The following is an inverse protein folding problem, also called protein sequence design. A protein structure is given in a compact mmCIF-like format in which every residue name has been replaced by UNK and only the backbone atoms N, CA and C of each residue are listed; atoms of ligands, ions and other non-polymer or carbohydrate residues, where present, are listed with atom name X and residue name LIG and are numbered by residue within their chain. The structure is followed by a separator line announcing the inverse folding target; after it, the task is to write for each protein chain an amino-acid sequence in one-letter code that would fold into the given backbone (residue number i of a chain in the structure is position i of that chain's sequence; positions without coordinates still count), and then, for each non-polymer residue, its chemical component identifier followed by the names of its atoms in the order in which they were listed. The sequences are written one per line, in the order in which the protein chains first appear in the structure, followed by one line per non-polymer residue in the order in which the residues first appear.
data_IF_691771733004
#
_entry.id   IF_691771733004
#
_cell.length_a   1.000
_cell.length_b   1.000
_cell.length_c   1.000
_cell.angle_alpha   90.00
_cell.angle_beta   90.00
_cell.angle_gamma   90.00
#
_symmetry.space_group_name_H-M   'P 1'
#
loop_
_entity.id
_entity.type
_entity.pdbx_description
1 polymer ?
#
# COMPACT_ATOMS: atom_id res chain seq x y z
N UNK A 1 25.40 -32.16 27.70
CA UNK A 1 25.02 -31.25 26.86
C UNK A 1 23.64 -31.49 27.01
N UNK A 2 23.02 -30.47 26.89
CA UNK A 2 21.07 -30.49 27.08
C UNK A 2 21.13 -30.05 25.42
N UNK A 3 19.59 -30.80 25.66
CA UNK A 3 19.17 -30.93 24.31
C UNK A 3 19.14 -29.58 23.44
N UNK A 4 18.82 -28.87 24.15
CA UNK A 4 18.98 -26.89 24.21
C UNK A 4 20.18 -26.92 23.43
N UNK A 5 21.28 -26.99 23.95
CA UNK A 5 22.70 -26.22 23.14
C UNK A 5 22.61 -27.60 22.18
N UNK A 6 22.50 -28.68 22.07
CA UNK A 6 22.01 -29.56 20.79
C UNK A 6 21.52 -28.91 19.57
N UNK A 7 20.89 -28.36 19.45
CA UNK A 7 19.54 -27.61 18.85
C UNK A 7 20.69 -26.70 18.32
N UNK A 8 20.95 -25.32 19.24
CA UNK A 8 21.55 -24.56 18.89
C UNK A 8 23.00 -24.64 18.04
N UNK A 9 23.64 -25.48 18.54
CA UNK A 9 25.01 -25.79 17.32
C UNK A 9 24.80 -26.52 16.31
N UNK A 10 23.42 -27.53 16.35
CA UNK A 10 22.95 -27.93 15.07
C UNK A 10 22.64 -26.56 13.92
N UNK A 11 21.97 -26.10 14.39
CA UNK A 11 21.85 -24.48 13.72
C UNK A 11 22.77 -23.30 13.49
N UNK A 12 23.63 -23.23 13.88
CA UNK A 12 24.92 -23.04 14.05
C UNK A 12 25.71 -23.23 12.71
N UNK A 13 25.51 -24.93 12.29
CA UNK A 13 26.58 -25.40 11.48
C UNK A 13 25.25 -25.77 10.51
N UNK A 14 24.17 -25.57 10.50
CA UNK A 14 23.20 -26.25 9.13
C UNK A 14 22.58 -24.39 8.61
N UNK A 15 23.04 -23.81 9.46
CA UNK A 15 22.03 -22.19 9.45
C UNK A 15 20.41 -22.26 9.52
N UNK A 16 19.74 -22.89 9.23
CA UNK A 16 18.25 -23.76 9.46
C UNK A 16 18.06 -24.38 9.66
N UNK A 17 17.13 -25.17 10.10
CA UNK A 17 16.64 -26.26 10.43
C UNK A 17 15.25 -26.77 10.50
N UNK A 18 14.01 -27.80 10.34
CA UNK A 18 12.86 -27.86 10.77
C UNK A 18 12.54 -28.98 11.66
N UNK A 19 11.88 -29.08 12.45
CA UNK A 19 11.63 -30.37 13.24
C UNK A 19 11.77 -31.43 13.10
N UNK A 20 11.48 -31.95 11.94
CA UNK A 20 11.44 -33.36 11.33
C UNK A 20 12.83 -33.59 10.93
N UNK A 21 14.12 -32.66 10.37
CA UNK A 21 15.48 -32.88 10.79
C UNK A 21 16.12 -32.94 11.84
N UNK A 22 15.69 -31.79 12.90
CA UNK A 22 16.10 -31.75 14.30
C UNK A 22 15.81 -33.16 14.82
N UNK A 23 14.46 -34.09 14.67
CA UNK A 23 13.90 -35.34 15.25
C UNK A 23 14.89 -36.33 14.74
N UNK A 24 15.15 -36.44 13.48
CA UNK A 24 16.39 -37.48 12.70
C UNK A 24 17.43 -37.02 13.56
N UNK A 25 18.17 -35.73 13.59
CA UNK A 25 19.44 -35.66 14.04
C UNK A 25 19.24 -35.89 15.86
N UNK A 26 18.48 -35.35 16.67
CA UNK A 26 18.72 -35.92 17.76
C UNK A 26 18.18 -36.96 18.42
N UNK A 27 17.31 -37.79 17.32
CA UNK A 27 16.60 -39.12 17.54
C UNK A 27 15.70 -38.98 18.57
N UNK A 28 14.64 -38.21 18.96
CA UNK A 28 14.23 -38.01 20.31
C UNK A 28 12.59 -37.35 19.39
N UNK A 29 11.55 -37.45 20.23
CA UNK A 29 9.89 -37.54 19.90
C UNK A 29 10.06 -35.88 18.94
N UNK A 30 8.99 -35.91 18.36
CA UNK A 30 8.72 -34.52 17.74
C UNK A 30 8.28 -33.59 18.73
N UNK A 31 7.40 -34.54 19.24
CA UNK A 31 6.84 -33.10 20.88
C UNK A 31 7.65 -32.95 22.05
N UNK A 32 8.84 -33.88 22.11
CA UNK A 32 10.14 -33.32 22.99
C UNK A 32 10.85 -31.70 22.39
N UNK A 33 11.38 -32.31 20.88
CA UNK A 33 12.07 -31.09 19.93
C UNK A 33 10.84 -29.62 20.08
N UNK A 34 9.94 -29.96 19.44
CA UNK A 34 8.82 -28.83 19.69
C UNK A 34 8.36 -28.32 21.11
N UNK A 35 8.63 -28.95 22.04
CA UNK A 35 8.98 -28.31 23.66
C UNK A 35 10.25 -27.47 23.89
N UNK A 36 11.30 -27.76 23.40
CA UNK A 36 12.30 -27.45 23.71
C UNK A 36 12.53 -25.90 22.62
N UNK A 37 12.80 -26.45 21.41
CA UNK A 37 12.22 -25.34 20.21
C UNK A 37 10.90 -24.03 21.19
N UNK A 38 10.01 -24.12 21.66
CA UNK A 38 8.82 -22.95 22.35
C UNK A 38 9.91 -22.65 23.43
N UNK A 39 10.76 -23.31 24.21
CA UNK A 39 11.50 -22.93 24.72
C UNK A 39 12.76 -21.71 24.32
N UNK A 40 13.17 -22.20 24.16
CA UNK A 40 13.89 -21.25 22.57
C UNK A 40 13.68 -20.46 21.73
N UNK A 41 12.46 -20.26 21.75
CA UNK A 41 11.63 -18.98 21.02
C UNK A 41 11.45 -18.21 21.84
N UNK A 42 11.11 -18.52 23.12
CA UNK A 42 10.44 -17.68 24.23
C UNK A 42 11.47 -17.16 24.42
N UNK A 43 12.46 -17.66 24.84
CA UNK A 43 13.98 -17.33 25.07
C UNK A 43 14.73 -16.15 24.04
N UNK A 44 14.51 -16.31 23.00
CA UNK A 44 14.63 -15.74 21.85
C UNK A 44 15.72 -16.22 21.21
N UNK A 45 16.58 -17.17 21.69
CA UNK A 45 17.56 -18.07 21.08
C UNK A 45 17.51 -18.46 19.81
N UNK A 46 16.25 -18.24 19.16
CA UNK A 46 15.95 -19.32 17.76
C UNK A 46 14.40 -18.59 17.53
N UNK A 47 14.47 -18.10 16.29
CA UNK A 47 13.15 -17.56 15.22
C UNK A 47 12.99 -18.62 14.79
N UNK A 48 11.50 -18.40 14.29
CA UNK A 48 10.70 -19.48 13.37
C UNK A 48 10.14 -18.91 12.37
N UNK A 49 10.84 -19.39 10.93
CA UNK A 49 10.01 -18.83 9.97
C UNK A 49 9.16 -19.78 8.78
N UNK A 50 8.42 -18.93 8.00
CA UNK A 50 7.58 -20.06 7.70
C UNK A 50 6.06 -20.15 8.54
N UNK A 51 4.94 -20.62 7.42
CA UNK A 51 4.02 -20.95 8.45
C UNK A 51 3.71 -22.72 7.92
N UNK A 52 2.72 -23.48 9.13
CA UNK A 52 2.59 -24.68 8.81
C UNK A 52 1.97 -24.89 7.39
N UNK A 53 2.11 -25.98 6.73
CA UNK A 53 3.20 -27.07 6.95
C UNK A 53 4.63 -26.95 6.87
N UNK A 54 5.12 -26.16 5.85
CA UNK A 54 6.54 -25.69 5.90
C UNK A 54 6.87 -24.58 7.00
N UNK A 55 8.34 -25.29 7.77
CA UNK A 55 8.44 -24.37 8.98
C UNK A 55 9.81 -24.55 9.63
N UNK A 56 10.61 -23.45 9.72
CA UNK A 56 12.27 -23.14 9.79
C UNK A 56 12.59 -22.73 11.21
N UNK A 57 13.73 -23.34 11.75
CA UNK A 57 13.98 -22.48 12.76
C UNK A 57 15.34 -21.96 12.48
N UNK A 58 15.68 -20.68 12.86
CA UNK A 58 17.17 -20.46 12.61
C UNK A 58 17.72 -19.48 13.74
N UNK A 59 18.85 -19.71 14.53
CA UNK A 59 19.48 -18.84 15.33
C UNK A 59 19.02 -17.03 15.19
N UNK A 60 18.84 -17.30 16.24
CA UNK A 60 18.42 -15.05 16.57
C UNK A 60 19.93 -14.64 16.40
N UNK A 61 20.65 -14.44 14.76
CA UNK A 61 21.94 -13.48 15.13
C UNK A 61 21.43 -12.47 15.50
N UNK A 62 21.79 -11.68 17.17
CA UNK A 62 21.50 -10.13 17.40
C UNK A 62 21.60 -9.61 16.46
N UNK A 63 20.46 -8.73 16.13
CA UNK A 63 20.18 -7.24 15.41
C UNK A 63 20.61 -6.40 16.33
N UNK A 64 22.20 -6.27 16.69
CA UNK A 64 22.67 -5.57 17.51
C UNK A 64 22.19 -4.04 17.54
N UNK A 65 22.25 -4.19 19.08
CA UNK A 65 21.80 -2.62 19.66
C UNK A 65 20.41 -2.28 19.76
N UNK A 66 19.80 -2.14 20.27
CA UNK A 66 19.02 -0.75 21.09
C UNK A 66 19.49 0.11 21.04
N UNK A 67 20.24 0.88 20.27
CA UNK A 67 21.18 2.11 20.91
C UNK A 67 19.77 2.63 21.15
N UNK A 68 20.46 3.35 22.28
CA UNK A 68 19.18 4.71 23.31
C UNK A 68 17.86 5.14 22.52
N UNK A 69 16.98 4.61 21.80
CA UNK A 69 15.78 5.64 21.50
C UNK A 69 15.63 6.89 22.56
N UNK A 70 15.99 7.03 23.59
CA UNK A 70 15.74 8.08 24.69
C UNK A 70 16.14 9.39 24.33
N UNK A 71 16.52 9.84 23.62
CA UNK A 71 17.12 10.82 23.06
C UNK A 71 15.74 11.88 22.41
N UNK A 72 14.43 10.95 21.51
CA UNK A 72 13.70 11.49 20.77
C UNK A 72 12.46 12.51 21.81
N UNK A 73 12.30 13.82 21.48
CA UNK A 73 11.00 14.04 22.22
C UNK A 73 9.65 12.98 21.33
N UNK A 74 8.81 13.69 22.24
CA UNK A 74 7.56 12.67 22.14
C UNK A 74 6.77 12.97 21.69
N UNK A 75 6.28 14.09 20.79
CA UNK A 75 5.94 14.51 19.97
C UNK A 75 6.84 13.75 18.43
N UNK A 76 8.08 13.57 18.40
CA UNK A 76 8.50 13.15 17.38
C UNK A 76 8.32 11.47 17.24
N UNK A 77 8.33 10.79 18.76
CA UNK A 77 7.92 9.75 18.38
C UNK A 77 6.36 9.45 18.29
N UNK A 78 5.30 10.16 18.70
CA UNK A 78 4.51 9.58 18.38
C UNK A 78 4.23 9.65 17.07
N UNK A 79 4.35 10.98 16.20
CA UNK A 79 4.61 11.18 14.39
C UNK A 79 4.95 10.05 13.69
N UNK A 80 6.30 9.49 14.12
CA UNK A 80 6.46 8.15 13.67
C UNK A 80 5.87 7.14 13.94
N UNK A 81 5.00 7.13 15.33
CA UNK A 81 4.06 5.94 15.93
C UNK A 81 3.09 5.47 14.83
N UNK A 82 2.55 6.31 14.80
CA UNK A 82 1.28 6.66 13.74
C UNK A 82 1.59 6.75 12.23
N UNK A 83 2.62 7.24 11.70
CA UNK A 83 2.41 7.38 10.47
C UNK A 83 3.35 6.60 9.49
N UNK A 84 4.57 5.81 10.37
CA UNK A 84 5.59 5.35 9.58
C UNK A 84 5.03 3.82 9.81
N UNK A 85 4.96 3.16 8.44
CA UNK A 85 5.09 1.46 8.05
C UNK A 85 6.20 1.24 7.10
N UNK A 86 6.94 0.15 7.57
CA UNK A 86 7.76 -0.91 6.81
C UNK A 86 7.55 -1.86 6.71
N UNK A 87 7.17 -2.73 5.34
CA UNK A 87 7.27 -4.31 5.54
C UNK A 87 8.38 -4.89 4.87
N UNK A 88 8.90 -5.40 5.87
CA UNK A 88 10.69 -5.99 5.64
C UNK A 88 10.54 -7.48 4.26
N UNK A 89 11.25 -7.72 3.39
CA UNK A 89 11.54 -8.15 2.41
C UNK A 89 10.42 -9.75 2.44
N UNK A 90 10.70 -10.05 4.01
CA UNK A 90 10.08 -11.34 4.67
C UNK A 90 8.46 -11.04 4.46
N UNK A 91 8.09 -10.21 4.48
CA UNK A 91 6.55 -9.74 4.65
C UNK A 91 6.29 -9.55 5.67
N UNK A 92 7.24 -9.23 7.12
CA UNK A 92 6.81 -8.66 8.46
C UNK A 92 6.61 -7.10 8.59
N UNK A 93 5.38 -7.08 8.57
CA UNK A 93 4.72 -5.64 9.20
C UNK A 93 5.74 -5.26 10.34
N UNK A 94 6.25 -3.86 10.14
CA UNK A 94 6.87 -2.73 11.04
C UNK A 94 6.43 -1.84 11.19
N UNK A 95 6.16 -1.39 12.14
CA UNK A 95 5.40 -0.25 12.41
C UNK A 95 5.94 0.73 13.72
N UNK A 96 5.61 2.03 13.35
CA UNK A 96 6.01 2.90 14.04
C UNK A 96 7.73 2.93 14.53
N UNK A 97 8.13 3.19 15.47
CA UNK A 97 9.34 3.27 16.14
C UNK A 97 10.00 1.95 15.70
N UNK A 98 9.77 0.72 16.08
CA UNK A 98 10.16 0.18 15.51
C UNK A 98 10.29 -0.38 14.42
N UNK A 99 9.41 -0.13 13.10
CA UNK A 99 9.42 -0.27 11.66
C UNK A 99 10.34 0.78 11.46
N UNK A 100 11.06 2.23 11.91
CA UNK A 100 11.42 3.48 11.55
C UNK A 100 13.20 2.68 11.69
N UNK A 101 13.55 2.52 12.96
CA UNK A 101 14.66 1.63 13.29
C UNK A 101 15.15 1.14 12.75
N UNK A 102 14.31 0.01 12.15
CA UNK A 102 14.73 -1.72 11.62
C UNK A 102 15.27 -0.70 9.63
N UNK A 103 14.05 0.33 9.52
CA UNK A 103 14.94 0.60 8.04
C UNK A 103 15.87 1.88 7.97
N UNK A 104 16.25 2.70 9.27
CA UNK A 104 17.41 3.51 9.08
C UNK A 104 18.04 2.44 9.39
N UNK A 105 18.44 1.12 10.07
CA UNK A 105 19.46 0.12 10.17
C UNK A 105 19.81 -0.16 8.74
N UNK A 106 18.45 -0.91 8.16
CA UNK A 106 18.85 -1.04 6.79
C UNK A 106 19.34 -0.38 6.05
N UNK A 107 18.92 1.15 5.39
CA UNK A 107 20.09 2.13 5.09
C UNK A 107 21.17 2.70 5.52
N UNK A 108 21.70 2.01 6.66
CA UNK A 108 22.93 3.04 6.83
C UNK A 108 22.64 4.29 7.68
N UNK A 109 21.18 4.55 8.30
CA UNK A 109 21.13 6.42 8.25
C UNK A 109 20.99 6.06 9.79
N UNK A 110 21.52 7.41 10.70
CA UNK A 110 21.27 7.87 11.88
C UNK A 110 19.79 7.86 11.95
N UNK A 111 19.38 6.73 13.20
CA UNK A 111 18.09 6.78 13.64
C UNK A 111 16.99 8.29 14.23
N UNK A 112 18.54 8.91 15.34
CA UNK A 112 17.93 10.69 15.39
C UNK A 112 17.80 11.67 14.59
N UNK A 113 18.41 11.89 13.90
CA UNK A 113 18.67 12.91 12.73
C UNK A 113 17.84 12.41 11.78
N UNK A 114 17.54 11.16 11.22
CA UNK A 114 16.80 10.93 10.34
C UNK A 114 14.94 10.29 11.36
N UNK A 115 14.83 10.61 12.41
CA UNK A 115 12.97 10.70 12.79
C UNK A 115 13.05 12.56 12.92
N UNK A 116 14.10 13.32 13.33
CA UNK A 116 13.62 14.72 13.49
C UNK A 116 13.10 15.48 11.60
N UNK A 117 13.99 14.74 10.66
CA UNK A 117 13.83 14.97 9.43
C UNK A 117 13.00 14.45 8.60
N UNK A 118 12.27 13.14 9.32
CA UNK A 118 11.68 12.60 9.01
C UNK A 118 10.07 13.20 9.52
N UNK A 119 10.04 13.82 10.66
CA UNK A 119 8.71 14.77 11.20
C UNK A 119 8.77 16.22 10.61
N UNK A 120 9.87 16.43 10.14
CA UNK A 120 9.96 17.78 9.11
C UNK A 120 9.74 17.49 8.20
N UNK A 121 9.70 16.76 7.56
CA UNK A 121 9.35 16.26 5.95
C UNK A 121 7.64 15.85 6.48
N UNK A 122 6.79 15.19 7.18
CA UNK A 122 5.96 14.78 7.02
C UNK A 122 4.75 16.37 7.32
N UNK A 123 5.51 17.38 8.14
CA UNK A 123 4.56 18.47 8.41
C UNK A 123 5.20 19.13 7.04
N UNK A 124 5.94 19.20 6.42
CA UNK A 124 5.79 20.10 4.99
C UNK A 124 4.53 19.21 4.13
N UNK A 125 4.61 18.26 4.29
CA UNK A 125 3.49 17.38 3.11
C UNK A 125 2.10 17.16 3.80
N UNK A 126 1.98 17.65 5.29
CA UNK A 126 0.29 17.48 5.88
C UNK A 126 0.17 19.00 5.50
N UNK A 127 0.63 20.14 5.08
CA UNK A 127 0.46 21.38 4.85
C UNK A 127 -0.28 21.06 3.60
N UNK A 128 -0.24 20.53 2.87
CA UNK A 128 -1.41 19.81 1.31
C UNK A 128 -2.79 19.36 1.80
N UNK A 129 -2.54 18.85 3.39
CA UNK A 129 -3.48 18.14 3.53
C UNK A 129 -4.65 18.31 3.77
N UNK A 130 -5.70 19.15 3.83
CA UNK A 130 -6.85 19.72 4.21
C UNK A 130 -8.13 18.81 4.41
N UNK A 131 -8.47 18.88 6.08
CA UNK A 131 -9.66 17.48 6.30
C UNK A 131 -9.17 16.51 5.66
N UNK A 132 -8.07 15.97 6.11
CA UNK A 132 -7.39 14.49 5.57
C UNK A 132 -7.67 14.50 3.43
N UNK A 133 -7.50 15.51 2.80
CA UNK A 133 -7.84 15.46 1.32
C UNK A 133 -6.66 15.83 0.63
N UNK A 134 -6.16 15.74 -0.29
CA UNK A 134 -4.73 16.06 -0.99
C UNK A 134 -5.77 16.75 -2.29
N UNK A 135 -6.01 18.12 -2.42
CA UNK A 135 -6.45 18.76 -3.33
C UNK A 135 -5.62 18.87 -4.24
N UNK A 136 -5.68 18.52 -5.93
CA UNK A 136 -4.90 18.22 -6.92
C UNK A 136 -5.27 18.72 -8.54
N UNK A 137 -6.28 19.28 -7.94
CA UNK A 137 -7.15 19.60 -9.50
C UNK A 137 -6.71 20.75 -10.44
N UNK A 138 -5.67 21.60 -9.37
CA UNK A 138 -4.58 22.86 -10.57
C UNK A 138 -4.21 22.13 -11.34
N UNK A 139 -3.12 20.42 -10.96
CA UNK A 139 -2.28 19.96 -11.25
C UNK A 139 -2.50 19.23 -12.47
N UNK A 140 -4.13 18.81 -12.59
CA UNK A 140 -4.72 18.36 -13.75
C UNK A 140 -4.81 19.56 -15.11
N UNK A 141 -5.31 20.28 -14.51
CA UNK A 141 -5.44 21.63 -15.60
C UNK A 141 -3.79 22.06 -16.19
N UNK A 142 -2.77 21.83 -15.02
CA UNK A 142 -1.69 22.30 -15.65
C UNK A 142 -0.34 21.61 -16.47
N UNK A 143 -1.69 19.99 -16.42
CA UNK A 143 -1.22 18.93 -17.36
C UNK A 143 -1.30 18.59 -18.21
N UNK A 144 -3.16 18.19 -18.36
CA UNK A 144 -3.67 17.99 -19.91
C UNK A 144 -4.39 19.29 -20.39
N UNK A 145 -4.51 19.15 -21.98
CA UNK A 145 -5.44 20.85 -22.62
C UNK A 145 -6.52 20.37 -22.71
N UNK A 146 -6.89 19.00 -22.11
CA UNK A 146 -8.51 19.00 -21.76
C UNK A 146 -8.79 18.58 -20.39
N UNK A 147 -9.37 18.67 -19.71
CA UNK A 147 -9.76 18.01 -18.37
C UNK A 147 -11.35 17.65 -18.44
N UNK A 148 -11.30 16.70 -17.88
CA UNK A 148 -13.21 16.20 -17.56
C UNK A 148 -13.29 16.26 -16.02
N UNK A 149 -12.30 16.17 -15.38
CA UNK A 149 -12.66 16.26 -13.54
C UNK A 149 -12.98 17.69 -13.48
N UNK A 150 -14.00 18.02 -12.53
CA UNK A 150 -14.56 18.98 -11.75
C UNK A 150 -13.24 19.44 -10.46
N UNK A 151 -13.02 18.48 -9.98
CA UNK A 151 -12.24 18.64 -8.56
C UNK A 151 -11.31 16.97 -8.79
N UNK A 152 -10.19 17.29 -8.19
CA UNK A 152 -9.31 15.91 -7.73
C UNK A 152 -8.75 15.86 -6.49
N UNK A 153 -8.80 14.76 -5.64
CA UNK A 153 -8.33 14.74 -4.84
C UNK A 153 -7.62 13.36 -4.23
N UNK A 154 -6.58 13.31 -3.37
CA UNK A 154 -5.49 12.14 -2.85
C UNK A 154 -5.82 12.13 -1.95
N UNK A 155 -6.44 10.59 -1.02
CA UNK A 155 -6.12 10.59 0.39
C UNK A 155 -4.82 10.47 1.43
N UNK A 156 -3.61 10.38 0.00
CA UNK A 156 -2.32 10.57 0.59
C UNK A 156 -1.28 10.48 -0.46
N UNK A 157 -0.16 10.88 -0.62
CA UNK A 157 0.93 11.06 -1.23
C UNK A 157 1.54 9.18 -1.18
N UNK A 158 1.84 8.73 -2.53
CA UNK A 158 2.20 7.54 -2.78
C UNK A 158 3.16 7.02 -1.79
N UNK A 159 4.29 8.47 -2.09
CA UNK A 159 5.83 8.20 -1.49
C UNK A 159 6.01 9.86 -1.23
N UNK A 160 7.45 9.80 -0.29
CA UNK A 160 7.28 10.98 -0.10
C UNK A 160 9.21 11.36 0.46
N UNK A 161 10.25 12.16 -0.22
CA UNK A 161 11.29 12.36 -0.67
C UNK A 161 11.79 11.77 0.66
N UNK A 162 13.24 11.34 0.73
CA UNK A 162 14.01 10.91 0.97
C UNK A 162 13.91 9.26 1.90
N UNK A 163 12.27 9.29 1.84
CA UNK A 163 12.04 7.88 3.24
C UNK A 163 10.71 6.83 2.39
N UNK A 164 11.12 7.37 1.02
CA UNK A 164 10.16 6.64 0.61
C UNK A 164 8.40 6.46 0.43
N UNK A 165 7.46 5.15 0.54
CA UNK A 165 6.48 5.14 0.64
C UNK A 165 5.65 5.73 1.73
N UNK A 166 4.57 6.14 1.94
CA UNK A 166 3.82 6.52 3.35
C UNK A 166 3.10 5.00 3.52
N UNK A 167 2.97 5.47 5.18
CA UNK A 167 1.98 4.05 5.45
C UNK A 167 0.56 3.82 4.23
N UNK A 168 0.13 5.03 3.95
CA UNK A 168 -1.07 4.28 3.21
C UNK A 168 -0.39 3.73 1.90
N UNK A 169 0.73 4.27 1.22
CA UNK A 169 1.03 4.01 0.00
C UNK A 169 1.71 2.48 0.20
N UNK A 170 2.52 2.21 1.80
CA UNK A 170 3.02 0.93 1.69
C UNK A 170 1.78 -0.30 2.20
N UNK A 171 0.55 0.18 2.79
CA UNK A 171 -0.57 -0.74 2.42
C UNK A 171 -1.28 -0.50 1.27
N UNK A 172 -1.11 0.06 0.65
CA UNK A 172 -1.71 0.04 -0.90
C UNK A 172 -0.91 -1.05 -1.91
N UNK A 173 0.45 -0.46 -1.90
CA UNK A 173 0.95 -1.44 -2.88
C UNK A 173 1.02 -2.60 -2.28
N UNK A 174 0.61 -3.29 -0.96
CA UNK A 174 0.94 -4.70 -0.33
C UNK A 174 -0.41 -5.30 -0.76
N UNK A 175 -1.38 -4.34 -0.62
CA UNK A 175 -2.67 -4.80 -0.81
C UNK A 175 -2.70 -5.22 -2.18
N UNK A 176 -1.87 -4.99 -3.06
CA UNK A 176 -1.97 -5.21 -4.24
C UNK A 176 -1.26 -6.26 -4.91
N UNK A 177 -0.20 -6.01 -4.05
CA UNK A 177 0.94 -7.10 -4.89
C UNK A 177 0.36 -8.23 -4.02
N UNK A 178 0.40 -8.68 -2.49
CA UNK A 178 0.29 -10.00 -1.89
C UNK A 178 -1.49 -10.47 -1.91
N UNK A 179 -2.25 -9.63 -2.83
CA UNK A 179 -3.98 -10.11 -2.70
C UNK A 179 -4.27 -10.40 -1.57
N UNK A 180 -4.03 -10.23 -0.32
CA UNK A 180 -4.09 -10.42 0.89
C UNK A 180 -5.56 -9.40 1.66
N UNK A 181 -6.42 -10.40 1.56
CA UNK A 181 -7.99 -9.76 1.67
C UNK A 181 -7.75 -8.83 3.34
N UNK A 182 -6.97 -9.70 4.08
CA UNK A 182 -7.17 -8.75 5.43
C UNK A 182 -6.71 -6.93 5.43
N UNK A 183 -5.24 -7.32 4.56
CA UNK A 183 -4.69 -6.00 4.22
C UNK A 183 -5.59 -5.15 3.30
N UNK A 184 -6.35 -5.28 2.44
CA UNK A 184 -7.22 -4.60 1.97
C UNK A 184 -8.45 -4.46 2.67
N UNK A 185 -9.31 -5.34 3.84
CA UNK A 185 -9.96 -4.89 4.29
C UNK A 185 -9.37 -4.03 5.66
N UNK A 186 -8.38 -4.28 5.71
CA UNK A 186 -7.81 -3.36 6.66
C UNK A 186 -7.93 -1.32 5.56
N UNK A 187 -7.37 -1.46 5.01
CA UNK A 187 -7.11 -0.15 4.13
C UNK A 187 -8.80 0.31 3.42
N UNK A 188 -9.35 -0.41 3.23
CA UNK A 188 -10.85 -0.16 3.20
C UNK A 188 -11.64 0.95 4.40
N UNK A 189 -11.40 0.04 5.67
CA UNK A 189 -11.97 0.60 7.11
C UNK A 189 -10.79 1.75 7.18
N UNK A 190 -10.11 1.90 6.90
CA UNK A 190 -9.12 3.55 7.08
C UNK A 190 -9.64 4.43 6.43
N UNK A 191 -10.23 4.17 4.84
CA UNK A 191 -10.29 5.31 4.15
C UNK A 191 -11.71 5.56 4.00
N UNK A 192 -12.57 4.27 4.51
CA UNK A 192 -14.17 4.45 4.18
C UNK A 192 -14.28 6.35 4.82
N UNK A 193 -14.13 6.00 6.27
CA UNK A 193 -14.68 7.83 6.82
C UNK A 193 -14.36 8.91 5.78
N UNK A 194 -13.27 8.76 4.98
CA UNK A 194 -12.86 10.18 4.09
C UNK A 194 -13.64 9.97 2.87
N UNK A 195 -13.73 8.59 2.13
CA UNK A 195 -14.81 8.74 1.05
C UNK A 195 -16.46 9.47 1.83
N UNK A 196 -17.04 8.84 2.23
CA UNK A 196 -18.23 9.00 3.33
C UNK A 196 -18.01 10.56 3.12
N UNK A 197 -17.54 11.02 3.50
CA UNK A 197 -16.78 12.43 4.17
C UNK A 197 -17.24 13.62 2.36
N UNK A 198 -16.36 12.64 1.26
CA UNK A 198 -16.32 13.34 -0.03
C UNK A 198 -18.03 13.18 -0.69
N UNK A 199 -18.48 12.06 -0.47
CA UNK A 199 -19.85 11.53 -1.15
C UNK A 199 -20.96 13.08 -0.42
N UNK A 200 -20.93 12.93 0.77
CA UNK A 200 -21.72 14.24 1.67
C UNK A 200 -21.55 15.34 1.38
N UNK A 201 -20.09 15.87 1.45
CA UNK A 201 -20.01 17.27 0.66
C UNK A 201 -19.94 17.55 -0.50
N UNK A 202 -20.10 16.35 -1.26
CA UNK A 202 -20.23 16.66 -2.33
C UNK A 202 -21.42 16.46 -3.36
N UNK A 203 -22.35 16.01 -2.22
CA UNK A 203 -23.52 15.27 -2.83
C UNK A 203 -23.57 14.35 -4.02
N UNK A 204 -22.69 13.03 -4.18
CA UNK A 204 -22.40 12.53 -4.70
C UNK A 204 -23.09 11.63 -4.87
N UNK A 205 -23.97 11.41 -6.44
CA UNK A 205 -25.38 10.10 -6.70
C UNK A 205 -25.01 9.31 -7.52
N UNK A 206 -23.64 9.26 -7.88
CA UNK A 206 -23.23 8.07 -8.65
C UNK A 206 -21.41 7.54 -8.29
N UNK A 207 -21.10 6.08 -8.46
CA UNK A 207 -19.76 6.40 -7.82
C UNK A 207 -19.30 5.57 -8.74
N UNK A 208 -18.11 5.56 -9.45
CA UNK A 208 -17.40 4.37 -10.24
C UNK A 208 -15.81 3.97 -9.73
N UNK A 209 -15.44 2.72 -10.22
CA UNK A 209 -14.11 2.15 -9.54
C UNK A 209 -13.79 2.20 -11.19
N UNK A 210 -12.45 2.53 -11.01
CA UNK A 210 -11.17 2.48 -12.33
C UNK A 210 -11.28 1.15 -12.29
N UNK A 211 -11.65 0.10 -13.60
CA UNK A 211 -11.26 -1.40 -13.64
C UNK A 211 -9.62 -1.67 -13.55
N UNK A 212 -9.28 -2.73 -12.89
CA UNK A 212 -7.84 -2.51 -13.12
C UNK A 212 -7.78 -3.29 -14.83
N UNK A 213 -5.90 -3.28 -14.67
CA UNK A 213 -5.05 -2.88 -16.44
C UNK A 213 -4.65 -4.38 -15.83
N UNK A 214 -4.19 -5.19 -14.47
CA UNK A 214 -3.57 -6.15 -14.72
C UNK A 214 -4.62 -7.30 -14.72
N UNK A 215 -3.90 -8.72 -15.15
CA UNK A 215 -4.95 -9.93 -14.54
C UNK A 215 -4.54 -10.79 -13.36
N UNK A 216 -5.29 -10.61 -12.29
CA UNK A 216 -5.15 -11.07 -10.98
C UNK A 216 -6.17 -11.74 -10.50
N UNK A 217 -6.16 -13.01 -10.08
CA UNK A 217 -6.82 -13.58 -9.26
C UNK A 217 -8.03 -12.60 -8.20
N UNK A 218 -7.50 -12.18 -7.58
CA UNK A 218 -7.89 -11.31 -7.05
C UNK A 218 -7.76 -9.57 -6.98
N UNK A 219 -8.93 -8.96 -7.59
CA UNK A 219 -9.13 -7.82 -8.41
C UNK A 219 -8.77 -6.84 -6.86
N UNK A 220 -7.93 -6.38 -6.87
CA UNK A 220 -8.05 -4.95 -5.49
C UNK A 220 -9.10 -4.03 -5.43
N UNK A 221 -9.23 -3.28 -6.65
CA UNK A 221 -10.77 -2.58 -6.62
C UNK A 221 -12.04 -3.09 -6.69
N UNK A 222 -11.94 -4.21 -6.88
CA UNK A 222 -13.12 -5.06 -6.68
C UNK A 222 -13.84 -5.36 -5.05
N UNK A 223 -12.10 -5.50 -4.60
CA UNK A 223 -12.75 -6.23 -3.14
C UNK A 223 -12.83 -4.73 -2.68
N UNK A 224 -12.51 -3.53 -2.98
CA UNK A 224 -12.29 -2.19 -2.17
C UNK A 224 -13.80 -1.81 -2.43
N UNK A 225 -14.14 -2.09 -3.42
CA UNK A 225 -15.89 -2.22 -3.58
C UNK A 225 -16.44 -2.56 -2.96
N UNK A 226 -16.29 -4.28 -2.17
CA UNK A 226 -16.87 -4.52 -2.19
C UNK A 226 -16.70 -4.57 -0.18
N UNK A 227 -15.91 -3.83 0.01
CA UNK A 227 -15.51 -3.78 1.85
C UNK A 227 -16.24 -2.29 1.67
N UNK A 228 -16.14 -1.48 0.99
CA UNK A 228 -17.10 0.12 1.68
C UNK A 228 -18.62 -0.26 1.24
N UNK A 229 -19.16 -0.75 0.39
CA UNK A 229 -20.44 -1.14 0.69
C UNK A 229 -21.32 0.33 0.15
N UNK A 230 -21.05 1.03 -0.33
CA UNK A 230 -21.44 2.63 -0.68
C UNK A 230 -23.12 2.09 -1.29
N UNK A 231 -23.61 2.92 -0.58
CA UNK A 231 -25.41 3.41 -0.80
C UNK A 231 -25.86 3.56 -2.32
N UNK A 232 -24.67 4.51 -2.75
CA UNK A 232 -25.13 5.55 -3.73
C UNK A 232 -24.50 4.24 -5.04
N UNK A 233 -25.54 4.64 -6.00
CA UNK A 233 -25.42 3.56 -7.43
C UNK A 233 -24.06 3.60 -7.84
N UNK A 234 -23.89 2.59 -8.21
CA UNK A 234 -22.41 2.11 -9.04
C UNK A 234 -22.63 2.64 -10.35
N UNK A 235 -21.59 3.20 -11.15
CA UNK A 235 -21.19 3.26 -13.07
C UNK A 235 -20.67 2.33 -13.34
N UNK A 236 -21.25 1.83 -14.22
CA UNK A 236 -20.93 1.04 -15.24
C UNK A 236 -19.08 1.47 -16.06
N UNK A 237 -17.76 0.71 -15.42
CA UNK A 237 -16.82 1.32 -16.09
C UNK A 237 -16.62 0.23 -16.50
N UNK A 238 -15.79 -0.54 -17.57
CA UNK A 238 -15.51 -1.22 -18.75
C UNK A 238 -14.02 -0.97 -19.22
N UNK A 239 -13.34 -2.35 -19.15
CA UNK A 239 -12.02 -2.25 -19.70
C UNK A 239 -11.75 -3.22 -21.25
N UNK A 240 -12.17 -2.64 -22.05
CA UNK A 240 -12.09 -3.57 -23.46
C UNK A 240 -10.72 -4.18 -23.68
N UNK A 241 -10.56 -5.57 -24.26
CA UNK A 241 -9.66 -6.23 -24.55
C UNK A 241 -9.01 -5.99 -25.85
N UNK A 242 -7.85 -5.55 -26.25
CA UNK A 242 -7.36 -5.91 -27.43
C UNK A 242 -6.62 -6.74 -27.63
N UNK A 243 -6.34 -7.50 -28.68
CA UNK A 243 -5.66 -8.94 -29.32
C UNK A 243 -3.97 -8.74 -28.34
N UNK A 244 -3.56 -7.76 -28.21
CA UNK A 244 -2.39 -7.62 -27.23
C UNK A 244 -2.48 -6.84 -26.39
N UNK A 245 -2.46 -7.12 -24.63
CA UNK A 245 -2.87 -6.42 -23.47
C UNK A 245 -1.73 -5.85 -23.25
N UNK A 246 -1.83 -4.66 -23.43
CA UNK A 246 -0.46 -3.58 -22.93
C UNK A 246 -1.11 -2.61 -21.85
N UNK A 247 -0.33 -2.97 -20.44
CA UNK A 247 0.01 -2.73 -19.42
C UNK A 247 0.36 -0.93 -19.41
N UNK A 248 -1.13 -0.39 -19.06
CA UNK A 248 -0.47 1.07 -19.10
C UNK A 248 0.62 1.76 -18.20
N UNK A 249 0.79 0.84 -17.08
CA UNK A 249 2.28 1.28 -16.14
C UNK A 249 3.60 0.80 -17.09
N UNK A 250 3.64 0.20 -18.01
CA UNK A 250 4.70 0.05 -18.63
C UNK A 250 5.00 1.57 -19.73
N UNK A 251 4.31 2.46 -20.29
CA UNK A 251 4.33 3.26 -21.24
C UNK A 251 4.72 4.43 -19.73
N UNK A 252 5.94 5.10 -20.86
CA UNK A 252 6.61 6.22 -20.16
C UNK A 252 6.00 7.23 -20.46
N UNK A 253 5.55 7.44 -21.85
CA UNK A 253 4.92 9.15 -22.07
C UNK A 253 3.77 8.99 -22.01
N UNK A 254 3.20 10.36 -21.53
CA UNK A 254 2.44 10.76 -21.37
C UNK A 254 1.04 10.30 -22.07
N UNK A 255 1.59 11.30 -23.30
CA UNK A 255 0.61 11.06 -24.76
C UNK A 255 0.31 9.26 -25.10
N UNK A 256 1.15 7.95 -25.06
CA UNK A 256 0.65 7.19 -25.01
C UNK A 256 -0.52 6.50 -24.17
N UNK A 257 0.06 6.92 -22.92
CA UNK A 257 -1.02 6.65 -21.35
C UNK A 257 -2.79 7.22 -22.13
N UNK A 258 -2.69 8.34 -22.38
CA UNK A 258 -3.98 8.93 -22.69
C UNK A 258 -4.10 8.70 -24.10
N UNK A 259 -3.59 8.07 -25.23
CA UNK A 259 -4.00 7.07 -25.56
C UNK A 259 -4.35 5.23 -25.28
N UNK A 260 -3.58 5.02 -24.61
CA UNK A 260 -4.29 3.69 -24.56
C UNK A 260 -5.72 3.84 -23.69
N UNK A 261 -5.71 4.80 -22.47
CA UNK A 261 -6.76 5.38 -21.76
C UNK A 261 -8.07 5.31 -22.31
N UNK A 262 -7.98 5.97 -23.50
CA UNK A 262 -8.46 6.91 -24.08
C UNK A 262 -9.44 5.34 -25.13
N UNK A 263 -8.36 4.53 -25.70
CA UNK A 263 -9.07 3.26 -26.37
C UNK A 263 -9.24 1.73 -25.97
N UNK A 264 -8.96 1.73 -24.47
CA UNK A 264 -9.44 0.66 -23.73
C UNK A 264 -10.39 0.70 -22.33
N UNK A 265 -11.04 2.20 -22.04
CA UNK A 265 -11.39 2.19 -20.68
C UNK A 265 -13.08 3.06 -21.93
N UNK A 266 -14.12 2.12 -21.35
CA UNK A 266 -15.26 2.91 -22.12
C UNK A 266 -16.09 2.75 -20.87
N UNK A 267 -16.71 3.55 -20.69
CA UNK A 267 -18.26 4.14 -19.74
C UNK A 267 -19.47 3.87 -20.35
N UNK A 268 -20.04 2.85 -19.71
CA UNK A 268 -20.99 1.90 -20.10
C UNK A 268 -22.58 2.50 -19.10
N UNK A 269 -22.82 3.23 -19.44
CA UNK A 269 -23.53 3.84 -18.29
C UNK A 269 -24.78 4.95 -19.46
N UNK A 270 -25.86 4.88 -19.06
CA UNK A 270 -27.26 5.27 -19.78
C UNK A 270 -27.73 6.26 -18.69
N UNK A 271 -28.31 6.25 -17.43
CA UNK A 271 -28.42 6.71 -16.13
C UNK A 271 -27.79 8.01 -16.02
N UNK A 272 -28.31 9.46 -15.96
CA UNK A 272 -27.85 10.77 -15.52
C UNK A 272 -27.75 10.91 -14.37
N UNK A 273 -26.36 11.33 -13.79
CA UNK A 273 -26.08 11.90 -12.18
C UNK A 273 -25.62 13.01 -12.25
N UNK A 274 -26.17 13.81 -11.06
CA UNK A 274 -25.64 15.14 -10.91
C UNK A 274 -24.17 15.21 -10.33
N UNK A 275 -23.54 14.24 -9.70
CA UNK A 275 -22.46 14.23 -9.28
C UNK A 275 -21.63 12.73 -9.23
N UNK A 276 -21.01 12.46 -9.91
CA UNK A 276 -20.17 11.06 -9.75
C UNK A 276 -18.76 11.48 -9.18
N UNK A 277 -18.68 10.54 -8.37
CA UNK A 277 -17.02 10.14 -7.80
C UNK A 277 -16.72 8.75 -8.73
N UNK A 278 -15.31 9.25 -9.64
CA UNK A 278 -14.56 8.22 -9.72
C UNK A 278 -13.44 7.68 -8.43
N UNK A 279 -13.26 6.64 -8.42
CA UNK A 279 -12.17 6.37 -7.87
C UNK A 279 -11.47 5.04 -7.88
N UNK A 280 -9.79 5.33 -7.74
CA UNK A 280 -8.94 4.72 -8.57
C UNK A 280 -7.82 4.81 -7.80
N UNK A 281 -6.90 3.38 -7.55
CA UNK A 281 -5.96 2.99 -6.94
C UNK A 281 -5.15 3.70 -6.40
N UNK A 282 -3.98 4.41 -7.58
CA UNK A 282 -2.77 5.66 -7.43
C UNK A 282 -3.28 6.19 -8.79
N UNK A 283 -2.67 7.36 -8.84
CA UNK A 283 -2.81 8.56 -9.48
C UNK A 283 -1.28 8.69 -10.24
N UNK A 284 -0.99 8.12 -11.11
CA UNK A 284 0.54 8.04 -11.47
C UNK A 284 0.73 9.22 -12.77
N UNK A 285 -0.04 8.99 -13.92
CA UNK A 285 -0.33 10.00 -14.86
C UNK A 285 -1.69 10.94 -14.65
N UNK A 286 -2.67 10.78 -14.29
CA UNK A 286 -3.85 11.16 -13.88
C UNK A 286 -4.56 10.78 -15.99
N UNK A 287 -4.60 10.11 -16.40
CA UNK A 287 -4.27 10.06 -18.11
C UNK A 287 -5.69 8.96 -17.55
N UNK A 288 -5.69 8.11 -16.65
CA UNK A 288 -7.36 7.12 -16.67
C UNK A 288 -8.21 7.58 -15.86
N UNK A 289 -8.25 8.58 -14.78
CA UNK A 289 -8.95 9.52 -14.40
C UNK A 289 -9.90 10.14 -15.55
N UNK A 290 -9.25 11.14 -16.17
CA UNK A 290 -9.10 12.13 -17.27
C UNK A 290 -10.22 11.56 -18.29
N UNK A 291 -9.90 10.75 -18.83
CA UNK A 291 -10.24 9.98 -19.71
C UNK A 291 -12.00 9.68 -19.72
N UNK A 292 -11.49 9.18 -18.58
CA UNK A 292 -13.09 8.35 -17.89
C UNK A 292 -13.77 9.14 -18.10
N UNK A 293 -13.47 10.49 -17.17
CA UNK A 293 -14.13 11.99 -16.84
C UNK A 293 -14.70 12.59 -18.22
N UNK A 294 -13.86 12.52 -18.79
CA UNK A 294 -14.29 12.75 -20.52
C UNK A 294 -15.35 12.26 -20.73
N UNK A 295 -15.36 10.74 -21.00
CA UNK A 295 -16.28 10.44 -21.58
C UNK A 295 -17.59 10.44 -20.77
N UNK A 296 -17.14 10.39 -19.69
CA UNK A 296 -19.10 11.08 -18.83
C UNK A 296 -19.38 12.13 -19.43
N UNK A 297 -18.59 13.18 -19.37
CA UNK A 297 -19.28 14.73 -19.77
C UNK A 297 -19.38 14.41 -21.23
N UNK A 298 -18.79 14.02 -22.23
CA UNK A 298 -18.97 13.65 -23.66
C UNK A 298 -20.26 13.08 -23.81
N UNK A 299 -20.76 12.02 -23.33
CA UNK A 299 -21.78 11.30 -23.21
C UNK A 299 -22.78 11.96 -22.09
N UNK A 300 -22.78 13.27 -21.51
CA UNK A 300 -23.85 14.00 -20.79
C UNK A 300 -24.24 12.92 -19.92
N UNK A 301 -23.79 12.04 -19.26
CA UNK A 301 -24.27 11.17 -18.31
C UNK A 301 -24.18 11.85 -16.90
N UNK A 302 -22.83 12.52 -16.52
CA UNK A 302 -23.30 13.54 -15.35
C UNK A 302 -22.99 14.86 -15.84
N UNK A 303 -23.12 16.02 -14.63
CA UNK A 303 -23.10 17.63 -14.47
C UNK A 303 -21.67 17.43 -14.11
N UNK A 304 -21.46 16.80 -12.90
CA UNK A 304 -20.32 16.87 -12.34
C UNK A 304 -19.48 15.81 -12.15
N UNK A 305 -18.10 16.08 -11.98
CA UNK A 305 -17.50 14.27 -11.62
C UNK A 305 -15.78 14.79 -11.11
N UNK A 306 -15.76 14.32 -10.17
CA UNK A 306 -15.11 14.31 -9.18
C UNK A 306 -13.96 12.55 -9.07
N UNK A 307 -12.93 13.00 -9.45
CA UNK A 307 -11.63 12.11 -8.65
C UNK A 307 -11.45 12.48 -7.78
N UNK A 308 -10.98 10.53 -7.19
CA UNK A 308 -10.40 10.68 -6.20
C UNK A 308 -9.23 9.12 -5.72
N UNK A 309 -8.59 9.38 -5.40
CA UNK A 309 -7.59 8.31 -5.37
C UNK A 309 -6.77 8.07 -4.33
N UNK A 310 -6.57 6.81 -3.51
CA UNK A 310 -6.16 6.50 -2.33
C UNK A 310 -5.13 7.13 -2.13
N UNK A 311 -3.88 7.10 -3.35
CA UNK A 311 -2.41 7.59 -3.31
C UNK A 311 -2.33 8.39 -4.56
N UNK A 312 -1.21 9.78 -4.57
CA UNK A 312 -1.02 10.21 -5.63
C UNK A 312 0.54 10.58 -5.34
N UNK A 313 0.93 10.75 -6.99
CA UNK A 313 2.61 10.80 -6.57
C UNK A 313 2.20 12.85 -6.06
N UNK A 314 3.23 13.10 -5.37
CA UNK A 314 3.82 14.66 -5.28
C UNK A 314 4.43 15.36 -6.20
N UNK A 315 5.95 14.28 -6.85
CA UNK A 315 6.54 14.95 -7.96
C UNK A 315 5.82 15.06 -9.55
N UNK A 316 5.24 15.67 -10.08
CA UNK A 316 4.49 15.38 -11.33
C UNK A 316 4.69 14.15 -11.94
N UNK A 317 3.81 13.21 -11.68
CA UNK A 317 3.66 12.25 -12.35
C UNK A 317 4.81 11.61 -12.81
N UNK A 318 6.05 11.51 -11.95
CA UNK A 318 6.47 9.96 -11.79
C UNK A 318 5.51 8.48 -11.99
N UNK A 319 6.10 8.45 -12.82
CA UNK A 319 5.55 6.67 -13.69
C UNK A 319 5.55 5.91 -12.53
N UNK A 320 4.93 5.47 -11.55
CA UNK A 320 4.70 4.72 -10.38
C UNK A 320 5.07 3.48 -11.50
N UNK A 321 5.73 2.92 -11.07
CA UNK A 321 6.43 1.76 -11.56
C UNK A 321 5.97 0.31 -10.63
N UNK A 322 5.03 -0.19 -10.32
CA UNK A 322 4.72 -1.37 -9.86
C UNK A 322 4.80 -2.15 -11.20
N UNK A 323 5.62 -2.64 -11.60
CA UNK A 323 5.47 -3.95 -12.09
C UNK A 323 5.33 -5.46 -10.72
#
# INVERSE_FOLDING_TARGET
MKTSEKIIQYLEKNEQSSVNELVGYLRISRMAVSKQLRKLLIQGAVRKVGKPPVVFYLINKEVTQKKDLVSLSAEIKKSIEESFLFITPMGQRKQGLEGFSFWCEKTGQPVEKSAIEYVKILKKYFKFKKNGLIDRSGKFRSTFPKVGLDQVFYLDFYSIERFGKTKLGQLLLYSKQSQNRKMIRELSIEIKPKIDKIIEKYRVDGIGFIPPTVKRELQFMKELEKNLKEKVPKISIKKIKTDILVPQKTLTKLSDRIENAKNTLVVDERRFFRTILLIDDAVGSGATLNETALQIKNKKIAKKVIGLSITGSFKGFDVISEV
#
